data_IF_351104125604
#
_entry.id   IF_351104125604
#
_cell.length_a   1.000
_cell.length_b   1.000
_cell.length_c   1.000
_cell.angle_alpha   90.00
_cell.angle_beta   90.00
_cell.angle_gamma   90.00
#
_symmetry.space_group_name_H-M   'P 1'
#
loop_
_entity.id
_entity.type
_entity.pdbx_description
1 polymer ?
#
# COMPACT_ATOMS: atom_id res chain seq x y z
N UNK A 1 -13.54 7.24 16.32
CA UNK A 1 -12.85 5.90 16.75
C UNK A 1 -12.60 4.92 15.94
N UNK A 2 -13.51 4.41 15.01
CA UNK A 2 -12.78 3.55 13.67
C UNK A 2 -11.45 3.78 13.39
N UNK A 3 -11.38 4.78 12.87
CA UNK A 3 -9.88 5.08 12.19
C UNK A 3 -8.85 4.93 12.96
N UNK A 4 -8.62 5.65 14.73
CA UNK A 4 -7.75 4.66 15.28
C UNK A 4 -7.43 3.40 16.06
N UNK A 5 -8.62 2.73 15.60
CA UNK A 5 -8.45 1.29 15.99
C UNK A 5 -8.32 0.15 14.29
N UNK A 6 -8.38 0.91 13.15
CA UNK A 6 -7.81 0.38 12.21
C UNK A 6 -6.49 1.03 11.84
N UNK A 7 -6.03 1.83 12.33
CA UNK A 7 -4.57 1.82 12.50
C UNK A 7 -3.84 1.36 13.37
N UNK A 8 -4.65 1.26 14.42
CA UNK A 8 -3.85 0.27 15.73
C UNK A 8 -3.70 -1.28 15.16
N UNK A 9 -4.47 -1.74 13.97
CA UNK A 9 -4.70 -3.06 13.30
C UNK A 9 -3.78 -2.93 12.11
N UNK A 10 -3.23 -1.92 11.48
CA UNK A 10 -2.55 -2.01 10.60
C UNK A 10 -0.90 -1.89 11.06
N UNK A 11 -0.93 -1.44 12.52
CA UNK A 11 0.25 -1.40 13.33
C UNK A 11 0.99 -2.67 13.27
N UNK A 12 -0.03 -3.49 13.86
CA UNK A 12 0.17 -4.80 14.16
C UNK A 12 0.75 -5.60 12.60
N UNK A 13 -0.58 -5.30 11.82
CA UNK A 13 -0.36 -6.43 10.46
C UNK A 13 1.43 -6.07 10.00
N UNK A 14 1.37 -4.66 10.05
CA UNK A 14 2.87 -4.39 9.00
C UNK A 14 4.17 -4.45 9.79
N UNK A 15 4.28 -4.61 11.50
CA UNK A 15 5.11 -5.47 12.25
C UNK A 15 5.40 -7.01 12.29
N UNK A 16 4.20 -7.43 12.02
CA UNK A 16 4.09 -8.79 11.45
C UNK A 16 4.39 -9.08 10.39
N UNK A 17 4.27 -8.74 9.00
CA UNK A 17 4.43 -8.47 7.60
C UNK A 17 5.69 -8.19 6.85
N UNK A 18 6.20 -6.83 7.28
CA UNK A 18 7.32 -6.30 7.24
C UNK A 18 8.43 -6.04 8.29
N UNK A 19 8.92 -6.84 8.71
CA UNK A 19 9.53 -6.42 10.08
C UNK A 19 10.91 -5.90 9.71
N UNK A 20 11.54 -6.40 8.70
CA UNK A 20 12.58 -5.60 8.28
C UNK A 20 12.33 -3.94 8.08
N UNK A 21 11.54 -3.74 6.94
CA UNK A 21 10.72 -2.50 6.62
C UNK A 21 10.43 -1.64 7.68
N UNK A 22 9.85 -2.14 8.81
CA UNK A 22 9.20 -1.26 9.66
C UNK A 22 10.32 -1.21 10.55
N UNK A 23 11.23 -2.22 11.04
CA UNK A 23 12.37 -2.67 12.27
C UNK A 23 12.85 -0.65 12.38
N UNK A 24 12.90 0.29 11.75
CA UNK A 24 13.68 1.37 12.15
C UNK A 24 12.78 2.71 11.75
N UNK A 25 11.57 2.13 11.94
CA UNK A 25 10.61 2.61 13.02
C UNK A 25 10.20 2.58 14.04
N UNK A 26 9.72 3.28 15.15
CA UNK A 26 9.13 3.42 15.88
C UNK A 26 7.51 3.07 15.76
N UNK A 27 7.00 3.22 17.16
CA UNK A 27 5.49 2.77 16.92
C UNK A 27 4.36 4.42 16.64
N UNK A 28 5.09 5.10 16.77
CA UNK A 28 4.15 6.51 16.75
C UNK A 28 5.15 6.88 15.24
N UNK A 29 6.18 6.96 14.88
CA UNK A 29 6.49 6.63 13.11
C UNK A 29 5.51 6.01 12.17
N UNK A 30 5.52 4.74 12.82
CA UNK A 30 4.73 3.53 12.06
C UNK A 30 3.16 4.21 11.89
N UNK A 31 2.76 4.42 12.84
CA UNK A 31 1.08 5.46 13.05
C UNK A 31 1.25 6.36 12.03
N UNK A 32 2.36 7.21 11.90
CA UNK A 32 2.27 8.64 11.56
C UNK A 32 2.24 8.21 9.52
N UNK A 33 3.21 7.11 9.50
CA UNK A 33 3.61 6.37 7.80
C UNK A 33 2.05 6.20 7.80
N UNK A 34 1.72 5.11 7.66
CA UNK A 34 -0.04 4.58 8.13
C UNK A 34 -1.23 6.01 7.90
N UNK A 35 -0.99 6.78 8.87
CA UNK A 35 -2.04 7.96 8.77
C UNK A 35 -1.16 9.14 7.44
N UNK A 36 -0.83 8.89 7.02
CA UNK A 36 -0.29 9.71 5.83
C UNK A 36 -0.60 9.10 4.79
N UNK A 37 -0.21 7.55 4.33
CA UNK A 37 -0.73 6.64 3.14
C UNK A 37 -2.41 6.74 3.15
N UNK A 38 -3.33 7.14 3.95
CA UNK A 38 -4.65 6.75 3.76
C UNK A 38 -5.41 7.81 2.86
N UNK A 39 -4.71 9.13 3.17
CA UNK A 39 -5.38 9.91 2.22
C UNK A 39 -4.70 10.18 0.53
N UNK A 40 -3.50 9.19 0.88
CA UNK A 40 -3.40 9.21 -0.57
C UNK A 40 -3.96 8.11 -1.57
N UNK A 41 -4.20 6.66 -0.58
CA UNK A 41 -4.45 5.63 -1.54
C UNK A 41 -6.26 5.88 -1.44
N UNK A 42 -6.91 7.04 -0.56
CA UNK A 42 -8.61 7.73 -0.99
C UNK A 42 -8.71 8.28 -2.45
N UNK A 43 -7.49 9.30 -2.47
CA UNK A 43 -7.20 9.31 -4.45
C UNK A 43 -7.30 8.70 -4.95
N UNK A 44 -7.11 7.45 -5.09
CA UNK A 44 -7.37 6.72 -6.09
C UNK A 44 -8.77 6.11 -6.09
N UNK A 45 -9.34 6.44 -4.85
CA UNK A 45 -11.21 5.83 -4.74
C UNK A 45 -10.55 4.31 -3.69
N UNK A 46 -10.09 4.08 -3.54
CA UNK A 46 -9.42 2.99 -2.27
C UNK A 46 -10.29 3.42 -1.16
N UNK A 47 -11.55 3.07 -0.86
CA UNK A 47 -12.16 3.75 0.44
C UNK A 47 -12.38 2.07 1.60
N UNK A 48 -12.03 0.87 1.02
CA UNK A 48 -12.25 -0.20 1.74
C UNK A 48 -11.04 -0.87 2.87
N UNK A 49 -11.05 -0.94 3.72
CA UNK A 49 -9.92 -0.78 4.73
C UNK A 49 -8.96 -2.23 3.81
N UNK A 50 -9.52 -3.00 3.45
CA UNK A 50 -8.82 -4.26 3.06
C UNK A 50 -7.96 -3.80 1.37
N UNK A 51 -8.55 -2.49 0.89
CA UNK A 51 -7.85 -1.98 -0.28
C UNK A 51 -6.70 -0.96 0.03
N UNK A 52 -7.16 -0.14 1.31
CA UNK A 52 -6.21 0.40 2.20
C UNK A 52 -4.76 -0.34 2.01
N UNK A 53 -4.95 -1.21 2.89
CA UNK A 53 -4.52 -2.19 3.99
C UNK A 53 -3.34 -2.75 2.43
N UNK A 54 -3.88 -3.03 1.30
CA UNK A 54 -2.91 -3.80 0.00
C UNK A 54 -1.71 -2.65 -0.21
N UNK A 55 -2.59 -0.99 -0.17
CA UNK A 55 -1.68 0.16 -0.42
C UNK A 55 -0.72 0.72 0.37
N UNK A 56 -0.93 0.18 2.12
CA UNK A 56 -0.15 0.56 3.09
C UNK A 56 1.34 -0.93 2.80
N UNK A 57 1.01 -2.22 2.22
CA UNK A 57 1.82 -2.61 2.07
C UNK A 57 2.68 -2.58 0.86
N UNK A 58 1.92 -1.93 -0.34
CA UNK A 58 3.29 -1.57 -1.43
C UNK A 58 3.53 -0.53 -0.77
N UNK A 59 3.10 0.72 0.37
CA UNK A 59 3.88 2.05 0.71
C UNK A 59 5.16 1.29 1.70
N UNK A 60 5.15 0.85 2.23
CA UNK A 60 6.15 -0.57 3.23
C UNK A 60 7.33 -1.18 2.59
N UNK A 61 6.60 -1.55 1.51
CA UNK A 61 8.30 -2.45 0.62
C UNK A 61 8.67 -1.77 -0.67
N UNK A 62 8.13 -0.19 -0.85
CA UNK A 62 8.40 0.65 -2.14
C UNK A 62 8.93 2.11 -2.09
N UNK A 63 8.50 1.99 -0.41
CA UNK A 63 8.86 3.19 -0.20
C UNK A 63 7.56 4.15 0.03
N UNK A 64 7.25 5.24 1.20
CA UNK A 64 6.69 6.25 0.68
C UNK A 64 7.03 6.99 -0.63
N UNK A 65 5.32 7.37 -0.97
CA UNK A 65 5.19 7.68 -2.54
C UNK A 65 6.08 6.71 -3.25
N UNK A 66 5.36 6.04 -3.14
CA UNK A 66 6.15 4.90 -4.40
C UNK A 66 5.74 5.09 -5.62
N UNK A 67 4.32 5.39 -5.50
CA UNK A 67 3.55 5.92 -6.94
C UNK A 67 3.61 6.85 -7.73
N UNK A 68 4.59 7.83 -7.10
CA UNK A 68 4.97 8.76 -7.69
C UNK A 68 6.74 9.02 -8.28
N UNK A 69 7.57 7.48 -8.29
CA UNK A 69 8.74 7.09 -8.65
C UNK A 69 8.55 6.72 -9.93
N UNK A 70 9.47 7.49 -10.91
CA UNK A 70 9.70 7.67 -12.17
C UNK A 70 9.88 5.57 -12.27
N UNK A 71 10.47 5.12 -11.84
CA UNK A 71 10.54 3.88 -11.43
C UNK A 71 9.44 2.97 -11.60
N UNK A 72 8.65 3.56 -10.61
CA UNK A 72 6.82 2.96 -10.14
C UNK A 72 6.08 3.30 -11.10
N UNK A 73 6.32 3.98 -11.89
CA UNK A 73 5.42 4.65 -12.99
C UNK A 73 4.00 3.98 -13.88
N UNK A 74 4.51 2.36 -13.86
CA UNK A 74 3.55 1.62 -14.34
C UNK A 74 2.78 1.32 -13.07
N UNK A 75 2.55 1.60 -11.54
CA UNK A 75 1.80 1.37 -10.86
C UNK A 75 0.49 2.90 -10.47
N UNK A 76 1.44 3.49 -10.70
CA UNK A 76 0.61 4.65 -10.82
C UNK A 76 -0.47 4.44 -12.05
N UNK A 77 -0.08 4.37 -13.14
CA UNK A 77 -0.45 3.95 -14.45
C UNK A 77 -2.36 2.95 -14.16
N UNK A 78 -1.90 1.59 -13.34
CA UNK A 78 -2.82 0.85 -12.92
C UNK A 78 -3.62 1.32 -12.17
N UNK A 79 -3.30 2.41 -11.44
CA UNK A 79 -4.06 2.90 -10.12
C UNK A 79 -5.05 4.13 -10.69
N UNK A 80 -4.88 4.41 -11.81
CA UNK A 80 -5.58 5.10 -12.76
C UNK A 80 -6.01 4.84 -14.25
N UNK A 81 -6.06 3.34 -13.95
CA UNK A 81 -6.33 2.77 -15.20
C UNK A 81 -8.21 3.09 -15.43
N UNK A 82 -8.34 3.63 -16.22
CA UNK A 82 -10.00 4.18 -16.74
C UNK A 82 -10.82 3.23 -17.58
N UNK A 83 -9.99 2.09 -17.90
CA UNK A 83 -10.79 0.92 -18.32
C UNK A 83 -11.43 0.08 -17.40
N UNK A 84 -10.80 -0.22 -16.14
CA UNK A 84 -11.05 -0.85 -14.76
C UNK A 84 -12.26 0.41 -13.83
N UNK A 85 -13.41 0.82 -14.01
CA UNK A 85 -14.01 1.48 -13.45
C UNK A 85 -13.84 0.87 -11.86
N UNK A 86 -13.37 0.24 -11.31
CA UNK A 86 -13.52 -0.12 -10.08
C UNK A 86 -12.48 -0.32 -9.05
N UNK A 87 -12.51 0.41 -8.49
CA UNK A 87 -11.16 0.59 -7.98
C UNK A 87 -10.08 -0.56 -7.23
N UNK A 88 -11.48 -1.05 -6.19
CA UNK A 88 -10.28 -2.37 -5.54
C UNK A 88 -10.38 -3.29 -6.57
N UNK A 89 -10.73 -3.55 -8.03
CA UNK A 89 -10.10 -4.06 -8.97
C UNK A 89 -9.18 -3.88 -9.24
N UNK A 90 -8.54 -2.51 -9.63
CA UNK A 90 -7.10 -1.90 -10.16
C UNK A 90 -6.22 -2.34 -8.83
N UNK A 91 -6.33 -1.93 -7.63
CA UNK A 91 -5.43 -2.23 -7.12
C UNK A 91 -5.12 -3.62 -6.70
N UNK A 92 -5.95 -4.49 -6.73
CA UNK A 92 -5.98 -6.47 -6.60
C UNK A 92 -4.99 -6.63 -8.23
N UNK A 93 -5.16 -5.95 -9.19
CA UNK A 93 -4.52 -6.27 -10.01
C UNK A 93 -3.30 -6.03 -10.40
N UNK A 94 -2.90 -4.70 -9.27
CA UNK A 94 -1.34 -4.03 -9.46
C UNK A 94 -0.61 -5.13 -8.19
N UNK A 95 -1.58 -5.43 -7.33
CA UNK A 95 -0.89 -6.32 -6.20
C UNK A 95 -0.49 -7.81 -6.65
N UNK A 96 -1.08 -8.05 -7.51
CA UNK A 96 -1.48 -9.36 -8.53
C UNK A 96 0.29 -9.58 -9.14
N UNK A 97 0.04 -8.42 -9.78
CA UNK A 97 1.11 -7.73 -10.78
C UNK A 97 2.92 -7.41 -10.07
N UNK A 98 2.51 -7.33 -9.06
CA UNK A 98 4.03 -7.18 -7.87
C UNK A 98 4.78 -8.17 -7.75
N UNK A 99 3.21 -9.53 -6.99
CA UNK A 99 3.75 -10.50 -6.87
C UNK A 99 4.22 -11.14 -8.09
N UNK A 100 3.49 -10.68 -9.25
CA UNK A 100 4.63 -11.90 -10.19
C UNK A 100 5.95 -11.60 -10.83
N UNK A 101 6.40 -10.21 -10.94
CA UNK A 101 7.83 -8.92 -10.75
C UNK A 101 8.35 -9.82 -9.54
N UNK A 102 8.14 -10.45 -8.42
CA UNK A 102 8.51 -10.48 -7.36
C UNK A 102 9.18 -12.10 -6.98
N UNK A 103 8.26 -12.89 -8.33
CA UNK A 103 8.98 -14.04 -8.37
C UNK A 103 9.45 -14.53 -9.50
N UNK A 104 9.26 -13.36 -10.14
CA UNK A 104 10.45 -13.69 -11.68
C UNK A 104 11.68 -13.24 -11.69
N UNK A 105 12.12 -12.66 -10.43
CA UNK A 105 13.07 -12.08 -10.06
C UNK A 105 14.11 -12.98 -8.84
N UNK A 106 13.64 -14.18 -8.75
CA UNK A 106 13.85 -14.96 -7.56
C UNK A 106 14.33 -16.45 -8.09
N UNK A 107 13.54 -16.43 -9.60
CA UNK A 107 14.22 -17.42 -10.50
C UNK A 107 15.32 -17.35 -11.21
#
# INVERSE_FOLDING_TARGET
MAMKQFIERMVIHVRKHFPEESKSMDGEQLKNHIRDVIPVAKKYGLVSERDICKYINLSMFYGTGFDKKPENDWMARMLMDSSEPNPSIRIRKLYKEVLNRLKEKTE
#
